data_IF_000511891608
#
_entry.id   IF_000511891608
#
_cell.length_a   1.000
_cell.length_b   1.000
_cell.length_c   1.000
_cell.angle_alpha   90.00
_cell.angle_beta   90.00
_cell.angle_gamma   90.00
#
_symmetry.space_group_name_H-M   'P 1'
#
loop_
_entity.id
_entity.type
_entity.pdbx_description
1 polymer ?
#
# COMPACT_ATOMS: atom_id res chain seq x y z
N UNK A 1 -55.86 27.62 -45.41
CA UNK A 1 -55.28 28.20 -44.07
C UNK A 1 -54.94 26.51 -43.10
N UNK A 2 -53.90 27.20 -42.62
CA UNK A 2 -53.14 28.33 -42.14
C UNK A 2 -53.48 28.61 -40.50
N UNK A 3 -52.97 28.34 -39.30
CA UNK A 3 -52.02 27.71 -39.05
C UNK A 3 -51.84 26.91 -37.91
N UNK A 4 -51.06 26.83 -36.61
CA UNK A 4 -49.85 26.65 -36.51
C UNK A 4 -49.42 25.94 -35.53
N UNK A 5 -47.79 25.27 -35.70
CA UNK A 5 -47.13 24.89 -35.03
C UNK A 5 -46.92 25.64 -33.48
N UNK A 6 -47.00 25.33 -32.11
CA UNK A 6 -45.96 25.99 -31.34
C UNK A 6 -44.94 24.73 -30.76
N UNK A 7 -43.66 25.39 -31.53
CA UNK A 7 -42.67 24.96 -30.89
C UNK A 7 -42.10 25.95 -29.54
N UNK A 8 -41.99 25.18 -28.64
CA UNK A 8 -41.68 25.83 -27.49
C UNK A 8 -39.97 24.57 -26.73
N UNK A 9 -39.00 25.18 -26.86
CA UNK A 9 -37.99 24.82 -26.16
C UNK A 9 -38.28 24.54 -24.37
N UNK A 10 -37.95 23.52 -24.33
CA UNK A 10 -37.30 23.68 -22.75
C UNK A 10 -36.10 22.87 -22.57
N UNK A 11 -35.04 23.71 -22.14
CA UNK A 11 -34.40 22.93 -20.75
C UNK A 11 -33.42 21.12 -21.02
N UNK A 12 -32.32 21.26 -21.98
CA UNK A 12 -31.25 20.95 -21.79
C UNK A 12 -30.64 21.35 -20.81
N UNK A 13 -30.97 20.95 -19.62
CA UNK A 13 -30.42 21.16 -18.14
C UNK A 13 -30.64 20.19 -17.04
N UNK A 14 -29.90 19.65 -17.26
CA UNK A 14 -30.06 17.80 -16.15
C UNK A 14 -28.97 17.26 -16.18
N UNK A 15 -28.08 16.92 -17.24
CA UNK A 15 -26.78 16.19 -16.80
C UNK A 15 -25.62 17.13 -16.03
N UNK A 16 -25.58 18.32 -15.98
CA UNK A 16 -24.03 19.16 -15.32
C UNK A 16 -24.68 18.81 -13.85
N UNK A 17 -25.67 18.88 -13.47
CA UNK A 17 -25.45 18.54 -11.90
C UNK A 17 -25.25 17.28 -11.19
N UNK A 18 -24.89 16.02 -11.98
CA UNK A 18 -24.84 14.55 -11.80
C UNK A 18 -23.08 14.83 -12.13
N UNK A 19 -22.56 15.79 -13.20
CA UNK A 19 -20.83 15.43 -12.82
C UNK A 19 -20.42 15.83 -11.47
N UNK A 20 -20.58 16.79 -11.10
CA UNK A 20 -20.20 17.74 -9.92
C UNK A 20 -20.12 17.02 -8.36
N UNK A 21 -21.21 16.07 -8.85
CA UNK A 21 -21.67 15.34 -7.39
C UNK A 21 -21.22 13.99 -7.32
N UNK A 22 -20.36 13.97 -8.92
CA UNK A 22 -19.94 12.47 -8.76
C UNK A 22 -17.99 13.31 -9.07
N UNK A 23 -17.55 14.01 -9.42
CA UNK A 23 -16.40 14.86 -8.79
C UNK A 23 -15.91 14.75 -7.68
N UNK A 24 -16.54 15.30 -6.62
CA UNK A 24 -16.62 15.25 -4.86
C UNK A 24 -16.43 13.85 -4.48
N UNK A 25 -17.57 13.16 -4.63
CA UNK A 25 -17.34 11.94 -3.81
C UNK A 25 -15.78 11.12 -4.60
N UNK A 26 -15.33 11.32 -5.62
CA UNK A 26 -14.20 10.49 -6.38
C UNK A 26 -13.08 11.03 -5.46
N UNK A 27 -13.17 12.42 -5.32
CA UNK A 27 -12.21 13.36 -4.96
C UNK A 27 -11.82 12.98 -3.25
N UNK A 28 -12.88 12.69 -2.43
CA UNK A 28 -12.74 12.61 -1.01
C UNK A 28 -12.35 11.16 -0.91
N UNK A 29 -12.95 10.03 -1.55
CA UNK A 29 -12.89 8.43 -2.01
C UNK A 29 -11.23 8.84 -2.55
N UNK A 30 -10.73 9.58 -2.95
CA UNK A 30 -8.95 9.33 -3.12
C UNK A 30 -7.99 9.73 -2.15
N UNK A 31 -8.69 11.15 -1.53
CA UNK A 31 -8.29 11.49 0.26
C UNK A 31 -8.04 10.66 1.12
N UNK A 32 -9.43 9.84 0.92
CA UNK A 32 -9.64 8.71 2.02
C UNK A 32 -8.53 7.43 2.38
N UNK A 33 -8.42 7.19 0.66
CA UNK A 33 -7.05 6.13 0.22
C UNK A 33 -6.03 6.25 0.42
N UNK A 34 -5.38 7.85 0.03
CA UNK A 34 -3.99 8.54 0.49
C UNK A 34 -3.96 8.17 2.05
N UNK A 35 -5.18 8.87 2.79
CA UNK A 35 -4.72 8.66 4.25
C UNK A 35 -5.03 7.56 4.89
N UNK A 36 -5.34 6.88 4.44
CA UNK A 36 -5.48 4.97 4.74
C UNK A 36 -4.29 4.51 4.56
N UNK A 37 -3.65 4.93 3.34
CA UNK A 37 -2.29 4.32 3.05
C UNK A 37 -1.39 4.74 3.75
N UNK A 38 -1.62 6.39 4.09
CA UNK A 38 -0.42 6.62 5.12
C UNK A 38 -0.17 5.96 6.37
N UNK A 39 -1.76 6.08 7.07
CA UNK A 39 -1.81 5.89 8.26
C UNK A 39 -1.28 4.40 8.37
N UNK A 40 -1.78 3.15 7.27
CA UNK A 40 -1.83 1.33 7.07
C UNK A 40 -0.06 1.44 6.89
N UNK A 41 0.58 2.52 6.38
CA UNK A 41 2.06 2.20 6.23
C UNK A 41 2.96 2.20 7.48
N UNK A 42 2.11 4.03 8.17
CA UNK A 42 3.25 3.79 9.43
C UNK A 42 2.92 2.78 10.46
N UNK A 43 1.43 2.25 10.97
CA UNK A 43 1.58 1.10 11.30
C UNK A 43 2.02 0.17 11.09
N UNK A 44 2.13 -0.33 9.73
CA UNK A 44 3.01 -1.14 9.33
C UNK A 44 4.91 -1.64 9.41
N UNK A 45 4.97 0.05 9.68
CA UNK A 45 6.25 0.39 9.65
C UNK A 45 6.93 0.05 11.23
N UNK A 46 6.34 0.14 12.00
CA UNK A 46 6.25 0.03 13.41
C UNK A 46 6.23 -1.45 13.89
N UNK A 47 5.30 -2.08 13.12
CA UNK A 47 5.23 -3.73 13.05
C UNK A 47 5.92 -4.05 12.80
N UNK A 48 6.90 -3.97 11.65
CA UNK A 48 8.23 -4.46 11.07
C UNK A 48 9.42 -4.25 11.88
N UNK A 49 9.33 -2.83 12.68
CA UNK A 49 10.71 -2.63 13.61
C UNK A 49 10.31 -3.35 14.91
N UNK A 50 8.97 -3.51 15.30
CA UNK A 50 9.12 -4.57 16.86
C UNK A 50 9.21 -5.81 16.39
N UNK A 51 8.66 -6.21 15.27
CA UNK A 51 9.51 -8.07 14.56
C UNK A 51 10.64 -7.80 14.83
N UNK A 52 11.36 -7.22 13.63
CA UNK A 52 12.82 -7.20 14.06
C UNK A 52 13.53 -7.44 14.88
N UNK A 53 13.18 -6.50 16.37
CA UNK A 53 13.30 -6.33 17.02
C UNK A 53 13.55 -7.82 18.05
N UNK A 54 12.34 -8.16 18.14
CA UNK A 54 11.99 -9.62 18.24
C UNK A 54 12.54 -11.07 18.09
N UNK A 55 13.05 -10.70 16.51
CA UNK A 55 14.00 -11.69 15.67
C UNK A 55 13.10 -12.72 15.12
N UNK A 56 11.65 -12.25 15.17
CA UNK A 56 10.43 -12.90 15.00
C UNK A 56 9.39 -12.40 14.70
N UNK A 57 8.65 -12.73 13.65
CA UNK A 57 7.70 -12.52 12.59
C UNK A 57 6.40 -13.17 13.12
N UNK A 58 5.28 -12.97 13.13
CA UNK A 58 3.79 -13.26 13.67
C UNK A 58 3.28 -13.96 12.25
N UNK A 59 4.00 -14.69 11.69
CA UNK A 59 3.91 -16.20 10.88
C UNK A 59 3.74 -16.98 11.47
N UNK A 60 1.84 -17.84 11.04
CA UNK A 60 1.27 -18.94 11.32
C UNK A 60 1.72 -19.59 10.66
N UNK A 61 2.89 -20.59 11.24
CA UNK A 61 3.41 -22.07 10.92
C UNK A 61 3.26 -23.17 10.12
N UNK A 62 2.63 -21.75 8.66
CA UNK A 62 1.61 -23.01 8.25
C UNK A 62 2.94 -24.15 7.44
N UNK A 63 2.39 -25.23 6.95
CA UNK A 63 3.31 -26.63 7.58
C UNK A 63 3.18 -27.01 6.08
N UNK A 64 4.91 -27.14 5.36
CA UNK A 64 5.13 -27.48 4.16
C UNK A 64 5.57 -26.50 3.12
N UNK A 65 4.46 -25.35 3.17
CA UNK A 65 5.32 -24.36 2.38
C UNK A 65 5.70 -23.27 2.96
N UNK A 66 5.53 -22.68 4.10
CA UNK A 66 5.28 -21.87 4.69
C UNK A 66 7.17 -20.73 4.49
N UNK A 67 8.60 -21.76 3.92
CA UNK A 67 9.46 -21.14 3.92
C UNK A 67 9.19 -20.08 2.62
N UNK A 68 8.78 -20.79 1.63
CA UNK A 68 8.92 -19.76 0.43
C UNK A 68 8.27 -18.40 0.08
N UNK A 69 6.78 -18.93 1.17
CA UNK A 69 5.89 -17.59 1.14
C UNK A 69 6.17 -16.79 2.23
N UNK A 70 7.30 -16.84 2.80
CA UNK A 70 8.05 -16.07 3.78
C UNK A 70 9.03 -15.15 2.94
N UNK A 71 9.67 -15.79 2.05
CA UNK A 71 10.69 -15.51 1.20
C UNK A 71 9.88 -14.31 0.51
N UNK A 72 9.03 -14.68 -0.51
CA UNK A 72 8.28 -14.21 -1.46
C UNK A 72 7.49 -12.63 -0.88
N UNK A 73 6.98 -12.95 0.39
CA UNK A 73 6.61 -11.81 1.23
C UNK A 73 7.58 -10.82 2.09
N UNK A 74 8.67 -11.34 1.86
CA UNK A 74 10.21 -10.32 2.82
C UNK A 74 10.48 -9.74 1.17
N UNK A 75 10.41 -10.34 0.09
CA UNK A 75 10.61 -9.73 -1.35
C UNK A 75 9.81 -8.55 -1.29
N UNK A 76 8.42 -8.72 -1.32
CA UNK A 76 7.98 -7.90 -1.44
C UNK A 76 7.64 -6.29 0.14
N UNK A 77 8.11 -6.88 0.89
CA UNK A 77 8.71 -5.60 2.09
C UNK A 77 9.69 -4.90 1.71
N UNK A 78 10.63 -5.83 0.90
CA UNK A 78 11.73 -5.15 0.27
C UNK A 78 11.66 -4.14 -0.95
N UNK A 79 10.84 -4.41 -1.49
CA UNK A 79 10.23 -3.34 -2.76
C UNK A 79 9.58 -2.27 -2.57
N UNK A 80 8.74 -2.45 -1.08
CA UNK A 80 7.98 -1.87 -0.82
C UNK A 80 8.46 0.17 -0.01
N UNK A 81 9.75 -0.92 0.61
CA UNK A 81 10.75 -0.22 1.27
C UNK A 81 11.31 0.79 0.37
N UNK A 82 12.04 0.10 -0.78
CA UNK A 82 12.49 1.26 -1.68
C UNK A 82 11.74 2.02 -2.28
N UNK A 83 10.54 2.27 -2.16
CA UNK A 83 9.05 2.88 -3.53
C UNK A 83 9.00 3.92 -1.99
N UNK A 84 9.07 3.79 -0.68
CA UNK A 84 9.22 4.80 0.45
C UNK A 84 10.13 5.31 0.32
N UNK A 85 11.15 5.04 -0.03
CA UNK A 85 12.74 5.80 -0.21
C UNK A 85 12.62 6.56 -1.27
N UNK A 86 12.18 6.16 -2.69
CA UNK A 86 12.15 7.13 -3.72
C UNK A 86 10.91 7.98 -3.50
N UNK A 87 9.64 7.63 -2.94
CA UNK A 87 8.19 8.72 -3.10
C UNK A 87 8.14 9.78 -1.80
N UNK A 88 8.85 9.76 -0.90
CA UNK A 88 9.32 10.81 0.59
C UNK A 88 10.70 10.85 1.23
N UNK A 89 11.11 12.04 0.99
CA UNK A 89 12.51 12.34 0.75
C UNK A 89 12.80 12.55 2.50
N UNK A 90 11.71 12.65 3.43
CA UNK A 90 12.06 13.24 4.54
C UNK A 90 12.12 12.08 5.72
N UNK A 91 11.74 10.45 5.09
CA UNK A 91 11.65 9.60 6.05
C UNK A 91 13.02 8.36 5.46
N UNK A 92 13.72 9.00 5.04
CA UNK A 92 15.02 8.08 4.24
C UNK A 92 15.64 7.48 5.32
N UNK A 93 16.38 8.01 6.17
CA UNK A 93 17.10 7.40 7.07
C UNK A 93 16.43 6.20 8.10
N UNK A 94 15.29 6.24 8.68
CA UNK A 94 14.47 5.78 9.25
C UNK A 94 14.20 4.21 8.27
N UNK A 95 13.99 4.68 7.40
CA UNK A 95 13.48 3.37 6.29
C UNK A 95 14.56 2.54 6.20
N UNK A 96 15.92 3.57 5.55
CA UNK A 96 17.18 2.85 5.07
C UNK A 96 17.74 2.27 6.44
N UNK A 97 17.70 2.51 8.03
CA UNK A 97 18.05 1.74 8.93
C UNK A 97 17.31 0.12 8.69
N UNK A 98 16.00 0.69 8.55
CA UNK A 98 14.95 -0.72 9.06
C UNK A 98 15.13 -1.09 7.46
N UNK A 99 15.49 -1.18 6.25
CA UNK A 99 15.62 -1.96 5.34
C UNK A 99 17.54 -2.62 5.79
N UNK A 100 18.18 -2.14 6.15
CA UNK A 100 19.10 -2.71 6.61
C UNK A 100 19.44 -3.95 7.81
N UNK A 101 18.36 -3.08 8.91
CA UNK A 101 17.72 -4.78 9.99
C UNK A 101 16.82 -5.49 9.00
N UNK A 102 16.40 -5.44 8.32
CA UNK A 102 15.84 -6.81 7.27
C UNK A 102 16.53 -7.57 6.58
N UNK A 103 17.60 -7.22 5.72
CA UNK A 103 18.43 -7.39 4.96
C UNK A 103 19.71 -8.49 6.13
N UNK A 104 19.54 -8.07 7.29
CA UNK A 104 20.45 -8.46 8.28
C UNK A 104 19.84 -9.87 9.11
N UNK A 105 18.75 -9.17 9.64
CA UNK A 105 17.73 -10.60 9.74
C UNK A 105 17.68 -11.43 9.09
N UNK A 106 17.63 -11.29 7.61
CA UNK A 106 17.35 -12.70 6.39
C UNK A 106 18.76 -13.12 6.40
N UNK A 107 19.89 -12.63 6.24
CA UNK A 107 21.43 -13.16 5.95
C UNK A 107 21.41 -14.22 7.48
N UNK A 108 21.30 -13.53 8.40
CA UNK A 108 21.29 -14.97 9.81
C UNK A 108 20.63 -15.85 9.49
N UNK A 109 19.43 -15.43 9.60
CA UNK A 109 18.93 -16.45 9.03
C UNK A 109 18.78 -17.87 7.68
N UNK A 110 19.02 -16.94 6.75
CA UNK A 110 19.98 -17.52 5.79
C UNK A 110 21.09 -18.84 5.94
N UNK A 111 22.21 -18.06 6.72
CA UNK A 111 23.43 -18.91 7.39
C UNK A 111 22.62 -19.93 8.41
N UNK A 112 21.84 -19.74 9.06
CA UNK A 112 21.18 -20.93 9.88
C UNK A 112 20.58 -21.62 9.30
N UNK A 113 20.30 -21.42 8.16
CA UNK A 113 19.53 -22.13 7.05
C UNK A 113 20.38 -23.22 6.50
N UNK A 114 21.44 -22.72 6.10
CA UNK A 114 22.25 -23.42 5.60
C UNK A 114 23.57 -24.17 6.24
N UNK A 115 23.49 -23.49 7.29
CA UNK A 115 24.05 -24.11 8.51
C UNK A 115 23.47 -25.71 9.44
N UNK A 116 22.44 -25.54 9.35
CA UNK A 116 21.36 -26.70 9.46
C UNK A 116 21.84 -28.11 8.34
N UNK A 117 22.14 -27.54 6.94
CA UNK A 117 22.29 -28.58 6.16
C UNK A 117 23.68 -29.21 5.17
N UNK A 118 24.87 -28.97 6.73
CA UNK A 118 25.78 -29.53 6.46
C UNK A 118 26.15 -30.43 7.57
#
# INVERSE_FOLDING_TARGET
MGVKQPSTKHSSVSEISNSEGKKNRLKESLSSAEELLRVSSQWFFKYLENSLKKGSFFVKKEKANGKESILVSLKAVNCWLDDLIKNRCEASEKVEELRKKLHQFLLKHIESAIGETM
#
